data_IF_984493879250
#
_entry.id   IF_984493879250
#
_cell.length_a   1.000
_cell.length_b   1.000
_cell.length_c   1.000
_cell.angle_alpha   90.00
_cell.angle_beta   90.00
_cell.angle_gamma   90.00
#
_symmetry.space_group_name_H-M   'P 1'
#
loop_
_entity.id
_entity.type
_entity.pdbx_description
1 polymer ?
#
# COMPACT_ATOMS: atom_id res chain seq x y z
N UNK A 1 -2.76 27.86 -11.89
CA UNK A 1 -3.69 28.35 -12.84
C UNK A 1 -4.09 26.79 -14.41
N UNK A 2 -3.02 25.83 -13.76
CA UNK A 2 -2.75 24.68 -14.82
C UNK A 2 -4.24 23.94 -14.35
N UNK A 3 -4.03 23.38 -12.46
CA UNK A 3 -5.19 22.77 -11.69
C UNK A 3 -6.69 23.31 -12.19
N UNK A 4 -6.72 24.49 -11.99
CA UNK A 4 -8.34 25.01 -12.92
C UNK A 4 -8.74 24.67 -14.29
N UNK A 5 -7.70 24.94 -15.31
CA UNK A 5 -8.14 24.40 -16.45
C UNK A 5 -7.94 22.90 -16.60
N UNK A 6 -7.68 21.98 -15.74
CA UNK A 6 -7.65 20.57 -15.45
C UNK A 6 -9.16 20.40 -15.40
N UNK A 7 -10.01 21.09 -14.13
CA UNK A 7 -10.84 20.99 -13.57
C UNK A 7 -12.34 21.42 -14.24
N UNK A 8 -11.55 22.64 -15.15
CA UNK A 8 -13.13 22.72 -16.10
C UNK A 8 -13.38 21.68 -17.53
N UNK A 9 -12.01 21.28 -17.71
CA UNK A 9 -12.13 20.35 -18.81
C UNK A 9 -12.61 19.20 -18.59
N UNK A 10 -12.50 18.70 -17.40
CA UNK A 10 -12.88 17.17 -16.48
C UNK A 10 -14.35 17.46 -16.71
N UNK A 11 -14.88 18.96 -16.07
CA UNK A 11 -16.38 19.22 -15.97
C UNK A 11 -16.95 18.92 -17.70
N UNK A 12 -15.91 19.75 -18.48
CA UNK A 12 -16.72 19.46 -19.25
C UNK A 12 -16.84 18.21 -20.57
N UNK A 13 -15.76 17.29 -20.09
CA UNK A 13 -15.85 15.78 -20.87
C UNK A 13 -16.86 15.06 -20.02
N UNK A 14 -17.29 15.47 -18.71
CA UNK A 14 -18.28 14.27 -17.83
C UNK A 14 -19.65 14.84 -18.52
N UNK A 15 -19.51 16.39 -18.85
CA UNK A 15 -21.07 16.52 -19.35
C UNK A 15 -21.33 16.02 -20.97
N UNK A 16 -20.07 15.88 -21.59
CA UNK A 16 -20.31 15.40 -22.85
C UNK A 16 -20.36 13.83 -23.25
N UNK A 17 -19.84 12.93 -22.11
CA UNK A 17 -20.64 11.70 -22.11
C UNK A 17 -21.85 11.68 -21.66
N UNK A 18 -21.98 11.97 -20.54
CA UNK A 18 -24.01 11.99 -20.08
C UNK A 18 -24.82 12.65 -20.72
N UNK A 19 -24.43 13.75 -21.56
CA UNK A 19 -25.63 14.31 -22.87
C UNK A 19 -25.46 13.64 -24.39
N UNK A 20 -24.00 13.29 -24.54
CA UNK A 20 -24.41 12.31 -25.86
C UNK A 20 -23.22 11.05 -25.62
N UNK A 21 -23.93 10.12 -24.55
CA UNK A 21 -23.41 8.75 -24.80
C UNK A 21 -23.51 8.45 -26.12
N UNK A 22 -22.63 7.03 -26.42
CA UNK A 22 -22.42 6.32 -27.72
C UNK A 22 -22.07 7.02 -29.16
N UNK A 23 -21.66 8.52 -28.79
CA UNK A 23 -20.73 9.13 -29.60
C UNK A 23 -19.14 9.12 -30.05
N UNK A 24 -18.60 9.15 -30.55
CA UNK A 24 -17.24 9.44 -30.95
C UNK A 24 -16.60 10.14 -29.82
N UNK A 25 -17.24 11.45 -29.46
CA UNK A 25 -16.89 12.41 -28.99
C UNK A 25 -17.02 12.02 -27.38
N UNK A 26 -17.83 10.79 -26.95
CA UNK A 26 -18.00 10.79 -25.66
C UNK A 26 -16.80 9.67 -25.89
N UNK A 27 -16.68 8.60 -26.35
CA UNK A 27 -15.74 7.78 -26.37
C UNK A 27 -13.88 8.51 -26.39
N UNK A 28 -13.80 9.56 -26.77
CA UNK A 28 -12.74 10.49 -26.59
C UNK A 28 -12.72 11.43 -25.65
N UNK A 29 -13.52 12.01 -24.80
CA UNK A 29 -13.83 12.25 -23.75
C UNK A 29 -13.86 11.51 -22.42
N UNK A 30 -14.17 10.49 -22.26
CA UNK A 30 -13.63 9.10 -21.50
C UNK A 30 -12.32 8.93 -21.49
N UNK A 31 -11.24 8.56 -22.70
CA UNK A 31 -10.06 8.65 -22.94
C UNK A 31 -9.08 9.88 -22.31
N UNK A 32 -9.46 11.54 -22.64
CA UNK A 32 -9.20 12.11 -21.97
C UNK A 32 -9.41 12.79 -20.62
N UNK A 33 -10.57 11.60 -19.80
CA UNK A 33 -10.73 12.16 -18.47
C UNK A 33 -9.75 10.76 -17.60
N UNK A 34 -9.41 9.47 -18.46
CA UNK A 34 -8.83 9.08 -17.95
C UNK A 34 -7.03 9.59 -17.45
N UNK A 35 -6.70 10.22 -18.78
CA UNK A 35 -5.24 10.72 -18.68
C UNK A 35 -5.14 12.22 -17.92
N UNK A 36 -6.22 12.63 -17.39
CA UNK A 36 -7.04 13.73 -16.64
C UNK A 36 -6.08 12.59 -15.04
N UNK A 37 -6.95 11.43 -15.04
CA UNK A 37 -6.84 11.17 -13.62
C UNK A 37 -5.79 10.54 -13.38
N UNK A 38 -4.86 10.10 -14.40
CA UNK A 38 -3.33 9.97 -14.26
C UNK A 38 -2.57 10.55 -13.78
N UNK A 39 -2.82 11.86 -14.75
CA UNK A 39 -1.93 12.96 -14.36
C UNK A 39 -1.99 13.51 -12.99
N UNK A 40 -3.22 13.62 -12.72
CA UNK A 40 -3.71 14.19 -11.15
C UNK A 40 -2.93 12.95 -9.82
N UNK A 41 -3.52 11.81 -9.98
CA UNK A 41 -2.89 10.29 -9.02
C UNK A 41 -1.18 10.33 -9.42
N UNK A 42 -0.83 10.90 -10.75
CA UNK A 42 1.11 11.07 -10.36
C UNK A 42 1.36 12.22 -9.83
N UNK A 43 0.73 13.41 -9.35
CA UNK A 43 0.92 14.66 -9.11
C UNK A 43 0.71 14.09 -7.44
N UNK A 44 -0.32 13.68 -6.97
CA UNK A 44 -0.53 13.17 -5.81
C UNK A 44 0.77 11.81 -5.20
N UNK A 45 1.10 11.05 -5.88
CA UNK A 45 1.95 10.00 -5.49
C UNK A 45 3.38 11.00 -5.76
N UNK A 46 3.95 11.89 -6.24
CA UNK A 46 4.87 12.78 -6.49
C UNK A 46 4.86 13.10 -4.76
N UNK A 47 4.06 14.17 -4.15
CA UNK A 47 3.88 14.64 -3.38
C UNK A 47 3.87 13.57 -2.31
N UNK A 48 3.07 12.32 -2.21
CA UNK A 48 2.85 11.18 -1.20
C UNK A 48 4.46 10.69 -0.86
N UNK A 49 5.28 10.43 -2.09
CA UNK A 49 6.38 9.84 -2.15
C UNK A 49 7.86 10.97 -1.40
N UNK A 50 7.90 11.80 -2.01
CA UNK A 50 8.29 13.20 -0.62
C UNK A 50 8.06 13.52 0.22
N UNK A 51 7.23 12.73 1.01
CA UNK A 51 6.86 13.18 2.41
C UNK A 51 6.86 11.91 3.00
N UNK A 52 7.01 11.06 2.33
CA UNK A 52 7.15 9.25 2.72
C UNK A 52 9.06 9.44 3.30
N UNK A 53 9.82 9.91 2.25
CA UNK A 53 11.63 10.22 2.40
C UNK A 53 11.68 10.65 3.37
N UNK A 54 10.94 12.16 3.32
CA UNK A 54 10.64 12.95 4.66
C UNK A 54 10.08 12.10 5.94
N UNK A 55 9.76 11.14 5.97
CA UNK A 55 9.39 10.18 7.28
C UNK A 55 8.02 11.20 8.19
N UNK A 56 7.80 12.38 7.19
CA UNK A 56 6.38 12.67 7.21
C UNK A 56 5.27 11.97 6.88
N UNK A 57 4.87 10.80 7.54
CA UNK A 57 3.82 9.75 7.82
C UNK A 57 2.45 10.21 7.56
N UNK A 58 2.12 11.35 8.25
CA UNK A 58 0.50 11.48 8.17
C UNK A 58 0.39 12.34 6.58
N UNK A 59 1.02 13.05 6.36
CA UNK A 59 1.02 13.95 5.28
C UNK A 59 1.14 13.29 3.63
N UNK A 60 1.75 12.07 4.30
CA UNK A 60 2.35 10.93 3.36
C UNK A 60 0.56 9.60 3.27
N UNK A 61 0.16 9.52 4.33
CA UNK A 61 -0.67 8.65 4.02
C UNK A 61 -1.77 9.77 3.33
N UNK A 62 -1.79 11.07 3.87
CA UNK A 62 -3.06 11.26 3.18
C UNK A 62 -3.04 11.58 1.31
N UNK A 63 -2.24 11.46 1.02
CA UNK A 63 -1.98 11.79 -0.51
C UNK A 63 -1.68 10.91 -1.16
N UNK A 64 -1.07 9.23 -0.74
CA UNK A 64 -1.61 8.13 -1.33
C UNK A 64 -2.94 7.80 -1.11
N UNK A 65 -4.17 7.97 0.14
CA UNK A 65 -5.10 7.68 0.09
C UNK A 65 -5.74 8.42 -0.69
N UNK A 66 -5.62 9.92 -0.90
CA UNK A 66 -6.24 10.59 -2.21
C UNK A 66 -6.16 9.74 -3.12
N UNK A 67 -5.17 8.82 -3.97
CA UNK A 67 -4.78 8.06 -5.15
C UNK A 67 -5.66 7.03 -4.95
N UNK A 68 -6.02 6.28 -3.77
CA UNK A 68 -6.79 5.41 -3.78
C UNK A 68 -8.38 5.62 -3.80
N UNK A 69 -9.17 6.94 -2.93
CA UNK A 69 -10.39 7.28 -2.98
C UNK A 69 -10.75 7.74 -4.22
N UNK A 70 -9.91 8.51 -4.71
CA UNK A 70 -10.24 9.58 -6.00
C UNK A 70 -9.62 8.80 -7.24
N UNK A 71 -8.75 8.33 -7.16
CA UNK A 71 -7.91 8.07 -9.01
C UNK A 71 -7.38 6.38 -8.71
N UNK A 72 -8.54 5.46 -8.22
CA UNK A 72 -8.41 3.91 -7.70
C UNK A 72 -7.80 3.48 -9.72
N UNK A 73 -8.42 3.86 -10.29
CA UNK A 73 -8.45 3.07 -11.32
C UNK A 73 -7.22 3.31 -12.73
N UNK A 74 -6.76 4.71 -12.25
CA UNK A 74 -4.75 4.57 -12.33
C UNK A 74 -3.95 3.64 -12.10
N UNK A 75 -3.07 3.65 -13.30
CA UNK A 75 -1.69 2.49 -12.51
C UNK A 75 -1.22 3.02 -11.66
N UNK A 76 -1.16 4.27 -11.04
CA UNK A 76 -0.67 4.56 -9.50
C UNK A 76 -1.55 3.80 -8.35
N UNK A 77 -2.95 3.65 -8.39
CA UNK A 77 -3.38 2.70 -7.30
C UNK A 77 -2.66 1.55 -6.57
N UNK A 78 -2.18 0.43 -7.63
CA UNK A 78 -1.25 -0.21 -6.91
C UNK A 78 0.15 0.01 -5.96
N UNK A 79 0.68 1.13 -6.65
CA UNK A 79 1.96 1.64 -5.82
C UNK A 79 1.19 2.46 -4.70
N UNK A 80 0.06 2.95 -4.48
CA UNK A 80 -0.01 3.73 -3.67
C UNK A 80 -0.61 3.00 -2.29
N UNK A 81 -1.53 1.62 -2.41
CA UNK A 81 -1.32 0.49 -1.83
C UNK A 81 -0.43 -0.01 -0.93
N UNK A 82 0.26 -0.33 -2.07
CA UNK A 82 1.94 -0.38 -0.81
C UNK A 82 2.34 0.54 -0.30
N UNK A 83 2.53 1.63 -0.72
CA UNK A 83 3.23 2.81 0.39
C UNK A 83 2.22 2.89 1.67
N UNK A 84 1.22 2.80 1.35
CA UNK A 84 0.27 2.58 2.65
C UNK A 84 0.48 1.45 3.42
N UNK A 85 0.93 0.37 2.78
CA UNK A 85 1.17 -0.73 3.57
C UNK A 85 2.63 -0.55 4.59
N UNK A 86 3.14 -0.52 3.59
CA UNK A 86 4.75 0.54 4.49
C UNK A 86 4.61 1.31 5.43
N UNK A 87 3.70 2.42 5.29
CA UNK A 87 3.97 3.24 6.36
C UNK A 87 2.94 2.81 7.52
N UNK A 88 1.54 2.43 7.01
CA UNK A 88 1.03 1.50 8.83
C UNK A 88 1.80 0.30 9.18
N UNK A 89 2.75 0.09 8.42
CA UNK A 89 3.63 -1.19 9.21
C UNK A 89 4.71 -0.37 10.00
N UNK A 90 5.46 0.92 9.36
CA UNK A 90 6.09 1.22 9.94
C UNK A 90 5.91 2.12 11.30
N UNK A 91 4.59 2.48 11.50
CA UNK A 91 3.81 3.06 12.48
C UNK A 91 3.31 1.94 13.88
N UNK A 92 3.47 0.99 13.45
CA UNK A 92 3.20 -0.24 13.95
C UNK A 92 1.62 -0.57 13.76
N UNK A 93 0.93 -0.14 13.02
CA UNK A 93 -0.30 -0.29 12.99
C UNK A 93 -0.51 -1.44 12.14
N UNK A 94 -0.22 -2.56 12.48
CA UNK A 94 -0.14 -3.74 11.33
C UNK A 94 -1.60 -4.19 11.37
N UNK A 95 -2.33 -3.91 11.49
CA UNK A 95 -3.81 -5.00 11.08
C UNK A 95 -4.36 -3.80 9.73
N UNK A 96 -3.74 -2.19 10.30
CA UNK A 96 -4.37 -1.51 8.91
C UNK A 96 -3.16 -2.14 7.55
N UNK A 97 -2.18 -2.17 7.97
CA UNK A 97 -1.30 -2.36 7.13
C UNK A 97 -1.73 -3.90 6.16
N UNK A 98 -2.16 -4.99 6.98
CA UNK A 98 -2.21 -5.96 6.27
C UNK A 98 -4.44 -6.12 5.51
N UNK A 99 -4.76 -5.12 5.91
CA UNK A 99 -6.09 -4.59 5.11
C UNK A 99 -5.76 -3.89 4.06
N UNK A 100 -4.64 -2.86 3.82
CA UNK A 100 -4.25 -2.61 2.16
C UNK A 100 -3.49 -3.43 1.53
N UNK A 101 -2.75 -4.74 2.17
CA UNK A 101 -1.92 -5.70 1.57
C UNK A 101 -2.84 -6.89 1.46
N UNK A 102 -4.37 -6.89 1.79
CA UNK A 102 -5.17 -7.89 0.83
C UNK A 102 -6.12 -7.24 0.06
N UNK A 103 -5.83 -5.90 0.17
CA UNK A 103 -7.21 -5.51 -0.77
C UNK A 103 -6.40 -5.03 -2.47
N UNK A 104 -4.68 -4.73 -1.98
CA UNK A 104 -4.02 -4.91 -2.48
C UNK A 104 -3.93 -6.68 -3.96
N UNK A 105 -3.77 -7.46 -2.67
CA UNK A 105 -4.22 -9.07 -3.25
C UNK A 105 -5.23 -9.16 -3.84
N UNK A 106 -6.17 -8.66 -3.60
CA UNK A 106 -7.47 -9.05 -3.82
C UNK A 106 -7.60 -8.43 -5.44
N UNK A 107 -7.38 -7.27 -5.58
CA UNK A 107 -7.36 -6.30 -6.55
C UNK A 107 -6.00 -6.48 -8.45
N UNK A 108 -4.99 -7.18 -7.55
CA UNK A 108 -3.83 -6.92 -8.29
C UNK A 108 -2.70 -8.43 -7.68
N UNK A 109 -3.30 -9.26 -8.07
CA UNK A 109 -2.48 -10.46 -7.34
C UNK A 109 -1.35 -10.55 -8.34
N UNK A 110 -1.06 -10.29 -9.26
CA UNK A 110 -0.09 -10.20 -10.65
C UNK A 110 0.75 -9.06 -10.21
N UNK A 111 0.99 -7.74 -9.75
CA UNK A 111 1.70 -6.93 -9.51
C UNK A 111 3.18 -6.68 -9.03
N UNK A 112 4.18 -6.35 -9.11
CA UNK A 112 5.26 -6.22 -8.38
C UNK A 112 5.23 -5.98 -6.81
N UNK A 113 3.86 -4.54 -7.27
CA UNK A 113 3.58 -4.19 -5.73
C UNK A 113 2.87 -5.02 -4.68
N UNK A 114 2.33 -5.98 -5.29
CA UNK A 114 1.86 -7.68 -3.93
C UNK A 114 3.04 -7.95 -3.56
N UNK A 115 4.09 -8.43 -4.47
CA UNK A 115 4.86 -9.03 -4.10
C UNK A 115 5.52 -8.26 -3.02
N UNK A 116 5.96 -6.75 -2.81
CA UNK A 116 6.78 -5.85 -2.73
C UNK A 116 5.85 -6.02 -1.15
N UNK A 117 4.80 -6.37 -1.18
CA UNK A 117 3.45 -5.75 0.32
C UNK A 117 3.67 -6.85 1.47
N UNK A 118 3.85 -8.08 0.55
CA UNK A 118 3.97 -9.69 1.45
C UNK A 118 5.16 -9.50 2.00
N UNK A 119 6.38 -9.25 1.15
CA UNK A 119 8.25 -9.17 1.63
C UNK A 119 8.15 -8.29 2.96
N UNK A 120 7.22 -7.00 3.37
CA UNK A 120 7.51 -6.52 4.32
C UNK A 120 7.09 -7.54 5.58
N UNK A 121 5.90 -8.06 5.28
CA UNK A 121 5.23 -8.91 6.84
C UNK A 121 6.61 -10.30 6.76
N UNK A 122 6.55 -10.79 5.44
CA UNK A 122 7.71 -12.05 5.38
C UNK A 122 8.90 -11.43 6.42
N UNK A 123 9.70 -10.63 6.12
CA UNK A 123 10.41 -10.24 7.37
C UNK A 123 10.45 -10.50 8.94
N UNK A 124 8.86 -9.95 9.32
CA UNK A 124 8.80 -9.89 10.61
C UNK A 124 8.52 -11.44 10.95
N UNK A 125 7.62 -12.30 9.96
CA UNK A 125 8.04 -13.42 10.29
C UNK A 125 9.13 -14.23 10.85
N UNK A 126 10.32 -13.85 9.50
CA UNK A 126 11.12 -14.30 9.80
C UNK A 126 11.71 -14.30 11.22
N UNK A 127 11.88 -12.75 11.49
CA UNK A 127 12.57 -12.67 12.88
C UNK A 127 11.59 -12.86 13.95
N UNK A 128 10.63 -13.25 13.87
CA UNK A 128 9.43 -14.17 15.12
C UNK A 128 9.80 -15.54 14.91
N UNK A 129 10.06 -15.97 13.65
CA UNK A 129 10.36 -17.40 13.61
C UNK A 129 12.09 -17.34 14.80
N UNK A 130 12.90 -16.84 14.19
CA UNK A 130 14.18 -16.84 15.12
C UNK A 130 13.97 -16.72 16.38
N UNK A 131 13.50 -15.35 16.84
CA UNK A 131 13.17 -14.90 18.16
C UNK A 131 12.64 -16.07 19.10
N UNK A 132 11.71 -16.84 18.10
CA UNK A 132 11.01 -18.13 19.09
C UNK A 132 11.84 -19.31 18.79
N UNK A 133 12.54 -19.56 17.93
CA UNK A 133 13.73 -20.60 18.30
C UNK A 133 15.02 -20.61 19.12
N UNK A 134 15.23 -18.94 19.37
CA UNK A 134 16.52 -18.55 20.02
C UNK A 134 15.47 -19.34 21.75
N UNK A 135 14.11 -18.60 22.17
CA UNK A 135 13.46 -18.63 22.90
C UNK A 135 13.41 -20.63 23.67
N UNK A 136 13.33 -21.09 22.75
CA UNK A 136 13.17 -22.79 22.83
C UNK A 136 14.29 -22.82 23.23
N UNK A 137 15.47 -22.80 22.41
CA UNK A 137 16.74 -23.47 22.43
C UNK A 137 17.33 -23.03 24.00
N UNK A 138 16.77 -21.86 24.11
CA UNK A 138 17.53 -21.19 25.65
C UNK A 138 16.50 -22.34 27.00
N UNK A 139 14.98 -22.39 26.93
CA UNK A 139 14.43 -22.97 27.47
C UNK A 139 14.91 -24.69 27.51
N UNK A 140 15.36 -25.26 26.13
CA UNK A 140 15.55 -26.96 26.38
C UNK A 140 16.92 -26.71 27.12
N UNK A 141 18.01 -25.99 26.93
CA UNK A 141 18.92 -25.72 27.32
C UNK A 141 18.62 -25.95 28.91
N UNK A 142 18.12 -25.07 29.55
CA UNK A 142 17.67 -24.52 30.69
C UNK A 142 16.88 -25.90 31.54
N UNK A 143 15.94 -27.00 30.60
CA UNK A 143 15.48 -27.96 31.20
C UNK A 143 16.83 -29.40 30.99
N UNK A 144 17.44 -29.12 30.57
CA UNK A 144 18.76 -30.04 30.16
C UNK A 144 19.67 -29.51 31.44
N UNK A 145 19.79 -28.65 31.66
CA UNK A 145 20.85 -28.52 33.09
C UNK A 145 19.90 -28.66 34.94
N UNK A 146 18.62 -28.88 34.64
CA UNK A 146 17.82 -29.14 35.66
C UNK A 146 17.52 -30.65 35.94
N UNK A 147 17.85 -31.01 34.23
CA UNK A 147 17.56 -32.96 34.86
C UNK A 147 18.79 -33.69 35.03
N UNK A 148 20.21 -32.99 34.68
CA UNK A 148 21.21 -33.14 35.12
C UNK A 148 21.39 -33.17 36.57
N UNK A 149 20.96 -31.92 37.04
CA UNK A 149 20.69 -31.72 38.83
C UNK A 149 19.81 -33.25 39.44
N UNK A 150 18.82 -33.57 39.01
CA UNK A 150 18.08 -33.89 39.94
C UNK A 150 18.54 -35.55 39.61
N UNK A 151 19.31 -35.87 38.18
CA UNK A 151 20.12 -37.32 38.07
C UNK A 151 21.25 -37.05 38.95
N UNK A 152 21.95 -36.83 39.52
CA UNK A 152 22.79 -36.83 40.54
C UNK A 152 22.92 -37.35 41.69
N UNK A 153 21.56 -37.32 41.94
CA UNK A 153 21.07 -37.52 43.82
C UNK A 153 20.17 -39.22 43.35
N UNK A 154 21.12 -40.45 42.45
CA UNK A 154 20.34 -41.67 42.33
C UNK A 154 21.58 -42.53 42.15
#
# INVERSE_FOLDING_TARGET
KDLEAIIDAEKTFKFLIKNYPNTEYALDAEFKIDLINDTLASKEMYIGRYYFDKKKWIPAINRFRTVIDDYETTIYAQEALHRLVEVHYILGLKDEAKKYAKLLGYNYQSSKWYEKSYSVFDKEYKENVKKRDKKRSKKNKTLKKIKSLFSLDG
#
